data_IF_683492065807
#
_entry.id   IF_683492065807
#
_cell.length_a   1.000
_cell.length_b   1.000
_cell.length_c   1.000
_cell.angle_alpha   90.00
_cell.angle_beta   90.00
_cell.angle_gamma   90.00
#
_symmetry.space_group_name_H-M   'P 1'
#
loop_
_entity.id
_entity.type
_entity.pdbx_description
1 polymer ?
#
# COMPACT_ATOMS: atom_id res chain seq x y z
N UNK A 1 -1.90 -29.57 -2.76
CA UNK A 1 -3.27 -29.18 -2.83
C UNK A 1 -3.06 -27.40 -2.55
N UNK A 2 -3.37 -26.34 -3.67
CA UNK A 2 -3.49 -25.15 -3.09
C UNK A 2 -4.02 -24.68 -2.55
N UNK A 3 -3.47 -23.37 -1.62
CA UNK A 3 -4.28 -22.73 -0.85
C UNK A 3 -5.67 -22.43 -1.07
N UNK A 4 -5.80 -21.91 -2.40
CA UNK A 4 -7.38 -21.79 -2.97
C UNK A 4 -7.92 -22.70 -2.81
N UNK A 5 -7.55 -23.91 -3.13
CA UNK A 5 -8.50 -25.07 -3.62
C UNK A 5 -8.82 -25.27 -1.97
N UNK A 6 -7.67 -25.23 -0.87
CA UNK A 6 -7.97 -25.75 0.57
C UNK A 6 -9.05 -24.63 0.86
N UNK A 7 -9.20 -23.52 0.86
CA UNK A 7 -10.18 -21.80 0.75
C UNK A 7 -11.53 -22.65 0.52
N UNK A 8 -11.61 -23.32 -0.90
CA UNK A 8 -12.90 -23.59 -1.56
C UNK A 8 -14.02 -24.88 -0.71
N UNK A 9 -12.46 -25.69 -0.81
CA UNK A 9 -12.82 -27.36 0.01
C UNK A 9 -13.46 -26.80 1.57
N UNK A 10 -13.20 -26.44 2.16
CA UNK A 10 -13.24 -26.08 3.68
C UNK A 10 -14.79 -25.50 3.32
N UNK A 11 -14.91 -24.23 2.81
CA UNK A 11 -16.01 -23.01 2.92
C UNK A 11 -16.96 -24.14 2.52
N UNK A 12 -16.39 -25.02 1.43
CA UNK A 12 -17.97 -25.50 0.81
C UNK A 12 -18.88 -26.52 1.97
N UNK A 13 -18.43 -27.07 3.12
CA UNK A 13 -18.98 -27.66 4.35
C UNK A 13 -19.57 -26.55 4.87
N UNK A 14 -19.13 -25.05 5.15
CA UNK A 14 -19.84 -24.41 6.20
C UNK A 14 -21.34 -24.04 5.51
N UNK A 15 -22.03 -23.66 6.46
CA UNK A 15 -23.71 -23.28 6.35
C UNK A 15 -23.43 -21.64 5.31
N UNK A 16 -24.71 -21.61 4.54
CA UNK A 16 -24.55 -19.95 3.60
C UNK A 16 -24.15 -18.86 3.83
N UNK A 17 -24.98 -18.68 5.26
CA UNK A 17 -24.15 -17.49 6.11
C UNK A 17 -22.96 -17.32 6.80
N UNK A 18 -21.89 -18.55 6.98
CA UNK A 18 -20.87 -18.12 7.08
C UNK A 18 -20.19 -18.16 5.41
N UNK A 19 -20.57 -18.99 4.36
CA UNK A 19 -19.91 -18.87 3.37
C UNK A 19 -20.08 -17.23 3.00
N UNK A 20 -21.10 -16.47 3.39
CA UNK A 20 -21.00 -15.38 2.69
C UNK A 20 -20.59 -14.39 3.54
N UNK A 21 -19.85 -14.45 4.89
CA UNK A 21 -18.82 -13.61 5.52
C UNK A 21 -17.53 -14.40 5.20
N UNK A 22 -16.56 -15.43 4.38
CA UNK A 22 -15.86 -15.44 4.24
C UNK A 22 -15.59 -15.04 2.65
N UNK A 23 -17.17 -14.89 2.16
CA UNK A 23 -16.74 -14.10 0.50
C UNK A 23 -16.90 -12.67 1.11
N UNK A 24 -17.02 -11.95 1.95
CA UNK A 24 -16.89 -10.25 2.11
C UNK A 24 -15.55 -10.07 2.95
N UNK A 25 -14.96 -11.31 3.48
CA UNK A 25 -13.52 -10.91 3.58
C UNK A 25 -12.98 -11.52 2.62
N UNK A 26 -13.01 -11.68 1.71
CA UNK A 26 -12.03 -12.23 0.45
C UNK A 26 -12.43 -10.93 -0.27
N UNK A 27 -13.71 -9.88 -0.33
CA UNK A 27 -13.45 -8.78 -1.08
C UNK A 27 -12.86 -7.72 -0.24
N UNK A 28 -13.35 -7.74 0.95
CA UNK A 28 -12.45 -6.75 1.61
C UNK A 28 -11.03 -6.65 1.38
N UNK A 29 -10.10 -8.10 1.53
CA UNK A 29 -9.16 -7.93 1.02
C UNK A 29 -8.46 -7.50 -0.54
N UNK A 30 -9.48 -7.63 -1.14
CA UNK A 30 -9.32 -7.25 -2.92
C UNK A 30 -9.35 -5.48 -2.88
N UNK A 31 -10.19 -5.18 -1.86
CA UNK A 31 -10.32 -4.08 -2.25
C UNK A 31 -9.34 -3.04 -1.16
N UNK A 32 -9.21 -3.89 0.30
CA UNK A 32 -7.59 -3.40 0.83
C UNK A 32 -5.86 -3.46 -0.07
N UNK A 33 -6.07 -4.44 -0.48
CA UNK A 33 -4.95 -4.35 -1.73
C UNK A 33 -4.95 -3.55 -2.58
N UNK A 34 -6.02 -2.85 -3.45
CA UNK A 34 -6.08 -1.71 -4.49
C UNK A 34 -6.01 -0.37 -3.53
N UNK A 35 -6.58 -0.20 -2.44
CA UNK A 35 -6.56 0.93 -1.65
C UNK A 35 -4.68 1.10 -0.97
N UNK A 36 -4.31 0.12 -0.66
CA UNK A 36 -2.76 0.45 -0.16
C UNK A 36 -2.41 0.51 -1.51
N UNK A 37 -2.15 0.10 -2.52
CA UNK A 37 -1.48 0.34 -3.97
C UNK A 37 -1.71 1.27 -4.40
N UNK A 38 -2.70 1.80 -4.67
CA UNK A 38 -3.45 3.12 -4.84
C UNK A 38 -2.87 4.14 -4.04
N UNK A 39 -3.05 4.30 -2.58
CA UNK A 39 -2.24 5.35 -1.39
C UNK A 39 -1.02 5.40 -1.39
N UNK A 40 -0.03 4.86 -1.99
CA UNK A 40 0.86 4.33 -2.40
C UNK A 40 1.54 5.06 -3.56
N UNK A 41 0.70 4.92 -4.71
CA UNK A 41 1.11 5.83 -5.95
C UNK A 41 0.18 7.21 -6.07
N UNK A 42 -0.93 7.45 -4.69
CA UNK A 42 -1.37 8.88 -5.13
C UNK A 42 -0.40 9.74 -4.13
N UNK A 43 0.69 9.29 -3.02
CA UNK A 43 1.34 9.90 -2.28
C UNK A 43 2.24 10.54 -3.84
N UNK A 44 1.68 12.00 -4.04
CA UNK A 44 2.79 12.65 -4.68
C UNK A 44 3.94 13.43 -3.97
N UNK A 45 4.53 13.69 -4.83
CA UNK A 45 5.81 14.71 -4.29
C UNK A 45 5.24 16.02 -3.95
N UNK A 46 3.87 16.79 -4.31
CA UNK A 46 3.47 17.29 -4.16
C UNK A 46 2.47 18.02 -2.94
N UNK A 47 2.39 16.09 -2.43
CA UNK A 47 1.65 15.96 -1.26
C UNK A 47 2.64 15.94 0.05
N UNK A 48 4.24 15.32 -0.17
CA UNK A 48 4.91 15.68 0.56
C UNK A 48 5.57 17.14 1.11
N UNK A 49 5.76 17.91 -0.50
CA UNK A 49 5.93 19.25 0.09
C UNK A 49 5.20 20.48 0.51
N UNK A 50 3.70 19.94 0.95
CA UNK A 50 2.59 20.65 1.50
C UNK A 50 2.93 20.73 2.39
N UNK A 51 2.94 22.62 2.61
CA UNK A 51 3.41 23.16 4.14
C UNK A 51 4.81 23.86 3.82
N UNK A 52 5.36 23.30 3.07
CA UNK A 52 7.12 23.83 2.93
C UNK A 52 7.23 24.74 1.57
N UNK A 53 6.12 25.60 0.92
CA UNK A 53 6.60 26.17 0.05
C UNK A 53 6.84 27.20 0.09
N UNK A 54 6.48 28.14 1.34
CA UNK A 54 6.90 29.26 1.75
C UNK A 54 8.68 28.75 2.73
N UNK A 55 9.00 27.85 2.61
CA UNK A 55 10.18 27.46 3.67
C UNK A 55 11.43 28.14 3.08
N UNK A 56 12.67 28.75 3.17
CA UNK A 56 13.55 29.35 2.89
C UNK A 56 14.65 27.78 3.27
N UNK A 57 14.82 27.45 1.90
CA UNK A 57 15.93 26.20 2.03
C UNK A 57 17.30 27.35 1.94
N UNK A 58 18.19 26.12 2.44
CA UNK A 58 19.79 26.74 2.13
C UNK A 58 19.77 26.32 0.84
N UNK A 59 20.77 27.19 0.19
CA UNK A 59 21.17 27.14 -1.02
C UNK A 59 22.75 26.05 -1.07
N UNK A 60 22.61 24.29 -1.11
CA UNK A 60 23.33 23.76 -1.55
C UNK A 60 23.53 23.70 -2.49
N UNK A 61 25.62 23.53 -2.27
CA UNK A 61 26.51 24.26 -3.49
C UNK A 61 27.59 22.31 -3.11
N UNK A 62 28.44 22.72 -4.48
CA UNK A 62 28.88 21.63 -4.53
C UNK A 62 30.10 21.27 -3.55
N UNK A 63 30.23 22.10 -2.78
CA UNK A 63 31.64 22.79 -1.75
C UNK A 63 30.83 21.79 -0.50
N UNK A 64 29.37 21.45 -0.28
CA UNK A 64 28.92 21.15 1.14
C UNK A 64 28.93 19.20 0.73
N UNK A 65 28.74 19.32 -0.13
CA UNK A 65 29.43 17.34 -0.52
C UNK A 65 31.14 16.91 0.48
N UNK A 66 30.28 16.28 1.34
CA UNK A 66 31.38 15.38 2.45
C UNK A 66 31.91 14.86 1.86
N UNK A 67 31.24 14.28 0.71
CA UNK A 67 31.98 12.82 0.29
C UNK A 67 32.66 12.80 -0.74
N UNK A 68 33.62 12.27 -0.74
CA UNK A 68 35.20 12.70 -1.86
C UNK A 68 35.76 11.37 -2.42
N UNK A 69 35.20 10.76 -3.73
CA UNK A 69 35.45 9.64 -3.93
C UNK A 69 37.15 9.87 -4.74
N UNK A 70 37.81 8.65 -4.08
CA UNK A 70 39.30 8.43 -4.88
C UNK A 70 39.80 7.02 -5.47
#
# INVERSE_FOLDING_TARGET
MKTVDRIYEETKTLPETVQREVLDFVEYLAHKLQKETAGWSELSVAAALRGLEDEVWPEYRNEDIKEKWR
#
